data_IF_340390640074
#
_entry.id   IF_340390640074
#
_cell.length_a   1.000
_cell.length_b   1.000
_cell.length_c   1.000
_cell.angle_alpha   90.00
_cell.angle_beta   90.00
_cell.angle_gamma   90.00
#
_symmetry.space_group_name_H-M   'P 1'
#
loop_
_entity.id
_entity.type
_entity.pdbx_description
1 polymer ?
#
# COMPACT_ATOMS: atom_id res chain seq x y z
N UNK A 1 -10.81 -5.51 -14.86
CA UNK A 1 -11.91 -4.05 -15.18
C UNK A 1 -11.13 -3.27 -14.91
N UNK A 2 -10.38 -2.48 -16.19
CA UNK A 2 -9.75 -1.69 -16.74
C UNK A 2 -10.58 -0.22 -17.60
N UNK A 3 -11.74 -0.31 -17.76
CA UNK A 3 -12.89 0.32 -18.66
C UNK A 3 -12.33 1.83 -18.58
N UNK A 4 -12.28 2.72 -17.76
CA UNK A 4 -11.97 3.77 -17.51
C UNK A 4 -10.44 4.30 -17.23
N UNK A 5 -9.78 3.71 -17.59
CA UNK A 5 -8.13 3.96 -17.57
C UNK A 5 -7.72 5.11 -15.81
N UNK A 6 -6.63 6.04 -16.37
CA UNK A 6 -5.77 6.69 -14.40
C UNK A 6 -7.09 7.75 -14.72
N UNK A 7 -6.97 8.01 -12.81
CA UNK A 7 -8.48 8.57 -12.78
C UNK A 7 -7.33 10.25 -12.87
N UNK A 8 -8.42 11.33 -13.08
CA UNK A 8 -8.08 12.75 -12.96
C UNK A 8 -7.84 13.44 -11.96
N UNK A 9 -6.72 13.89 -11.81
CA UNK A 9 -6.15 14.39 -10.80
C UNK A 9 -6.97 15.20 -9.35
N UNK A 10 -8.27 15.61 -10.20
CA UNK A 10 -8.92 16.27 -8.89
C UNK A 10 -9.92 14.96 -8.11
N UNK A 11 -9.76 13.34 -8.64
CA UNK A 11 -10.12 12.54 -7.95
C UNK A 11 -9.11 11.65 -7.27
N UNK A 12 -7.96 12.13 -8.08
CA UNK A 12 -6.24 11.68 -6.90
C UNK A 12 -6.39 12.26 -5.71
N UNK A 13 -6.30 13.42 -5.42
CA UNK A 13 -6.47 14.45 -4.79
C UNK A 13 -7.74 14.21 -3.56
N UNK A 14 -8.84 14.24 -4.38
CA UNK A 14 -10.21 13.55 -3.35
C UNK A 14 -9.86 12.03 -2.30
N UNK A 15 -9.43 11.31 -3.10
CA UNK A 15 -8.69 10.29 -2.65
C UNK A 15 -7.90 10.17 -2.09
N UNK A 16 -6.61 11.11 -2.21
CA UNK A 16 -5.83 11.34 -0.86
C UNK A 16 -6.01 11.43 0.07
N UNK A 17 -6.82 12.70 -0.06
CA UNK A 17 -7.22 13.64 1.46
C UNK A 17 -8.13 12.37 2.27
N UNK A 18 -9.12 11.52 1.45
CA UNK A 18 -9.58 10.74 2.28
C UNK A 18 -9.29 9.69 3.30
N UNK A 19 -8.26 8.87 2.43
CA UNK A 19 -7.46 8.31 2.60
C UNK A 19 -6.16 8.21 4.17
N UNK A 20 -5.89 9.48 3.84
CA UNK A 20 -5.02 10.48 4.53
C UNK A 20 -5.69 10.21 5.91
N UNK A 21 -7.12 10.66 5.88
CA UNK A 21 -7.46 11.84 7.33
C UNK A 21 -8.22 9.72 8.19
N UNK A 22 -8.15 8.60 7.35
CA UNK A 22 -8.93 7.48 7.90
C UNK A 22 -7.33 6.80 8.08
N UNK A 23 -6.31 7.16 7.45
CA UNK A 23 -4.96 6.70 8.62
C UNK A 23 -4.72 7.59 9.96
N UNK A 24 -4.85 9.01 9.50
CA UNK A 24 -4.68 9.86 10.95
C UNK A 24 -5.60 9.21 11.92
N UNK A 25 -6.77 8.65 11.61
CA UNK A 25 -7.31 8.29 12.72
C UNK A 25 -7.23 6.58 12.98
N UNK A 26 -6.35 6.24 12.06
CA UNK A 26 -6.15 4.33 12.90
C UNK A 26 -4.60 4.62 13.55
N UNK A 27 -3.97 6.00 13.18
CA UNK A 27 -2.32 5.94 13.58
C UNK A 27 -2.93 6.86 15.36
N UNK A 28 -3.78 7.49 15.04
CA UNK A 28 -4.29 7.97 16.48
C UNK A 28 -5.01 7.47 17.55
N UNK A 29 -5.55 5.92 17.08
CA UNK A 29 -5.69 4.43 17.78
C UNK A 29 -4.81 4.14 18.11
N UNK A 30 -3.29 4.15 17.96
CA UNK A 30 -1.75 3.86 18.61
C UNK A 30 -2.06 2.27 17.21
N UNK A 31 -2.81 2.51 16.22
CA UNK A 31 -2.72 1.17 14.98
C UNK A 31 -2.08 1.67 13.90
N UNK A 32 -1.49 0.79 13.76
CA UNK A 32 -0.57 0.90 11.96
C UNK A 32 -1.50 -0.14 11.02
N UNK A 33 -1.30 0.19 9.44
CA UNK A 33 -2.19 -0.71 8.79
C UNK A 33 -1.58 -1.96 8.09
N UNK A 34 -0.58 -1.58 7.94
CA UNK A 34 0.51 -2.47 7.31
C UNK A 34 -0.12 -3.30 6.24
N UNK A 35 -1.07 -2.64 5.59
CA UNK A 35 -1.57 -3.22 4.22
C UNK A 35 -2.40 -2.51 3.29
N UNK A 36 -2.17 -1.30 3.54
CA UNK A 36 -3.10 -0.37 2.56
C UNK A 36 -2.63 -0.91 1.05
N UNK A 37 -3.85 -0.85 0.13
CA UNK A 37 -3.49 -0.96 -1.29
C UNK A 37 -5.35 -0.93 -1.72
N UNK A 38 -5.13 -0.63 -3.14
CA UNK A 38 -6.53 -0.19 -3.73
C UNK A 38 -7.83 -1.12 -3.57
N UNK A 39 -7.26 -2.09 -3.36
CA UNK A 39 -8.66 -3.71 -2.83
C UNK A 39 -9.14 -3.32 -1.10
N UNK A 40 -8.45 -2.55 -0.08
CA UNK A 40 -8.40 -2.28 0.87
C UNK A 40 -8.85 -0.74 1.02
N UNK A 41 -9.33 0.03 0.14
CA UNK A 41 -10.18 0.97 0.06
C UNK A 41 -11.22 1.48 -0.81
N UNK A 42 -12.87 1.47 0.20
CA UNK A 42 -13.86 1.09 -0.65
C UNK A 42 -14.20 2.59 -0.94
N UNK A 43 -14.63 3.24 -2.39
CA UNK A 43 -15.24 4.25 -2.67
C UNK A 43 -16.62 4.06 -2.65
N UNK A 44 -16.81 4.81 -1.76
CA UNK A 44 -18.43 5.02 -1.77
C UNK A 44 -18.71 6.54 -1.73
N UNK A 45 -20.55 7.21 -1.59
CA UNK A 45 -21.58 8.44 -2.24
C UNK A 45 -20.38 9.71 -1.25
N UNK A 46 -19.90 9.36 0.36
CA UNK A 46 -19.70 10.64 1.12
C UNK A 46 -17.97 10.47 1.11
N UNK A 47 -17.53 9.33 0.74
CA UNK A 47 -15.93 9.26 0.82
C UNK A 47 -14.91 8.04 0.51
N UNK A 48 -13.88 7.50 0.55
CA UNK A 48 -13.54 6.76 0.73
C UNK A 48 -12.97 6.24 2.43
N UNK A 49 -13.57 5.15 2.42
CA UNK A 49 -13.44 4.06 3.55
C UNK A 49 -12.04 2.94 3.42
N UNK A 50 -11.26 3.22 4.32
CA UNK A 50 -10.26 2.52 4.73
C UNK A 50 -10.87 0.79 4.98
N UNK A 51 -10.18 -0.51 4.92
CA UNK A 51 -10.78 -1.60 5.56
C UNK A 51 -9.49 -2.45 5.73
N UNK A 52 -9.73 -3.41 6.35
CA UNK A 52 -8.86 -4.39 5.94
C UNK A 52 -7.51 -4.56 6.84
N UNK A 53 -7.76 -3.75 8.22
CA UNK A 53 -6.53 -3.61 8.78
C UNK A 53 -5.62 -4.77 8.87
N UNK A 54 -4.47 -4.75 8.52
CA UNK A 54 -3.47 -6.15 9.16
C UNK A 54 -3.19 -6.29 10.04
N UNK A 55 -4.18 -6.58 11.12
CA UNK A 55 -3.98 -7.43 12.36
C UNK A 55 -3.70 -8.80 12.31
N UNK A 56 -4.31 -9.55 11.27
CA UNK A 56 -4.19 -10.71 11.49
C UNK A 56 -2.22 -11.21 10.47
N UNK A 57 -1.37 -9.87 10.10
CA UNK A 57 -0.45 -9.93 9.83
C UNK A 57 0.60 -10.06 10.76
N UNK A 58 0.49 -9.46 12.07
CA UNK A 58 1.04 -10.04 12.84
C UNK A 58 2.31 -10.92 13.28
N UNK A 59 1.88 -12.00 12.89
CA UNK A 59 1.83 -12.86 12.50
C UNK A 59 2.80 -14.09 11.45
N UNK A 60 2.73 -13.07 10.53
CA UNK A 60 3.37 -13.82 9.10
C UNK A 60 4.95 -13.47 8.96
N UNK A 61 5.21 -14.58 10.04
CA UNK A 61 7.07 -15.22 9.72
C UNK A 61 7.67 -14.71 8.67
N UNK A 62 8.71 -13.75 8.27
CA UNK A 62 9.36 -13.50 6.71
C UNK A 62 10.19 -15.14 6.67
N UNK A 63 9.19 -15.79 6.60
CA UNK A 63 9.47 -17.25 5.82
C UNK A 63 9.24 -16.70 4.67
N UNK A 64 10.39 -16.33 3.53
CA UNK A 64 10.38 -16.45 2.04
C UNK A 64 10.11 -17.96 1.90
N UNK A 65 9.06 -18.92 2.49
CA UNK A 65 8.56 -19.88 1.59
C UNK A 65 7.61 -19.83 0.77
N UNK A 66 7.90 -19.73 -0.58
CA UNK A 66 7.85 -20.36 -1.94
C UNK A 66 6.46 -20.99 -2.38
N UNK A 67 5.26 -20.72 -1.50
CA UNK A 67 3.87 -21.01 -1.70
C UNK A 67 2.81 -20.08 -1.38
N UNK A 68 3.04 -18.70 -0.64
CA UNK A 68 1.72 -17.82 -0.84
C UNK A 68 2.19 -16.30 -0.82
N UNK A 69 3.36 -16.68 -1.79
CA UNK A 69 3.20 -15.13 -2.20
C UNK A 69 1.54 -14.74 -2.73
N UNK A 70 0.75 -14.16 -2.56
CA UNK A 70 -0.08 -13.00 -3.17
C UNK A 70 0.94 -12.07 -4.32
N UNK A 71 0.80 -12.61 -5.67
CA UNK A 71 1.39 -11.88 -6.52
C UNK A 71 1.26 -10.31 -6.66
N UNK A 72 -0.12 -10.20 -5.73
CA UNK A 72 -0.23 -8.65 -6.05
C UNK A 72 0.64 -7.95 -4.88
N UNK A 73 1.34 -8.26 -3.75
CA UNK A 73 1.00 -7.51 -2.22
C UNK A 73 2.40 -6.59 -2.61
N UNK A 74 3.68 -6.73 -3.03
CA UNK A 74 4.61 -5.81 -3.01
C UNK A 74 4.71 -4.69 -3.49
N UNK A 75 3.91 -4.57 -4.74
CA UNK A 75 4.10 -2.82 -5.88
C UNK A 75 3.56 -1.65 -4.16
N UNK A 76 2.69 -2.41 -2.96
CA UNK A 76 2.66 -1.43 -2.44
C UNK A 76 3.09 -1.22 -0.87
N UNK A 77 4.06 -1.93 -1.06
CA UNK A 77 4.84 -2.45 0.36
C UNK A 77 5.49 -1.12 0.83
N UNK A 78 6.09 -0.88 1.51
CA UNK A 78 7.03 0.16 1.91
C UNK A 78 8.41 -0.88 2.40
N UNK A 79 9.89 0.23 1.78
CA UNK A 79 11.23 -0.37 2.27
C UNK A 79 11.31 -0.89 3.17
N UNK A 80 10.98 -0.25 4.96
CA UNK A 80 10.82 -1.03 6.09
C UNK A 80 9.94 -2.15 6.25
N UNK A 81 9.47 -2.34 5.62
CA UNK A 81 8.32 -3.39 5.72
C UNK A 81 9.29 -4.40 4.77
N UNK A 82 9.79 -4.82 3.59
CA UNK A 82 10.69 -5.35 2.71
C UNK A 82 11.75 -6.02 3.70
N UNK A 83 12.12 -4.94 4.12
CA UNK A 83 13.37 -5.12 5.12
C UNK A 83 13.16 -5.91 6.55
N UNK A 84 12.18 -5.60 7.33
CA UNK A 84 11.82 -6.68 8.39
C UNK A 84 10.16 -5.67 8.75
N UNK A 85 8.97 -6.82 8.78
CA UNK A 85 8.18 -6.73 9.19
C UNK A 85 7.74 -5.93 10.58
N UNK A 86 8.54 -6.24 11.50
CA UNK A 86 8.14 -5.59 12.50
C UNK A 86 8.91 -4.30 13.18
N UNK A 87 9.62 -3.23 11.77
CA UNK A 87 9.80 -2.30 11.85
C UNK A 87 8.91 -0.94 11.56
N UNK A 88 7.59 -1.69 11.08
CA UNK A 88 6.42 -1.08 10.31
C UNK A 88 5.98 0.23 11.52
N UNK A 89 5.67 1.06 11.00
CA UNK A 89 5.47 2.19 11.40
C UNK A 89 4.14 3.47 10.93
N UNK A 90 3.66 4.47 11.42
CA UNK A 90 3.04 5.11 10.60
C UNK A 90 3.51 5.68 9.18
N UNK A 91 5.03 6.15 9.27
CA UNK A 91 5.07 6.21 7.73
C UNK A 91 5.03 5.01 6.72
N UNK A 92 4.86 3.91 7.26
CA UNK A 92 4.85 3.07 6.09
C UNK A 92 3.46 2.93 5.55
N UNK A 93 2.82 3.23 6.35
CA UNK A 93 1.27 3.75 5.73
C UNK A 93 1.02 4.43 4.46
N UNK A 94 1.98 5.61 5.03
CA UNK A 94 2.32 6.80 4.08
C UNK A 94 2.70 6.76 2.68
N UNK A 95 3.61 5.65 3.04
CA UNK A 95 4.79 5.24 1.73
C UNK A 95 3.65 4.63 0.28
N UNK A 96 2.79 3.16 1.72
CA UNK A 96 1.84 2.53 0.58
C UNK A 96 0.62 3.62 0.71
N UNK A 97 0.12 4.85 0.69
CA UNK A 97 -0.97 5.86 0.33
C UNK A 97 0.11 6.30 -0.85
N UNK A 98 1.34 6.80 -0.91
CA UNK A 98 1.85 7.25 -2.06
C UNK A 98 2.04 6.65 -3.85
N UNK A 99 2.42 5.07 -3.15
CA UNK A 99 2.19 3.83 -4.23
C UNK A 99 1.03 3.77 -4.44
N UNK A 100 -0.16 3.90 -3.83
CA UNK A 100 -1.23 3.75 -4.42
C UNK A 100 -2.06 5.09 -4.84
N UNK A 101 -1.86 6.18 -4.61
CA UNK A 101 -2.15 7.37 -5.58
C UNK A 101 -0.78 7.15 -7.03
N UNK A 102 0.35 6.71 -7.13
CA UNK A 102 0.56 6.66 -8.34
C UNK A 102 0.17 5.70 -8.90
N UNK A 103 -0.51 4.38 -8.61
CA UNK A 103 -1.37 3.83 -9.45
C UNK A 103 -2.95 4.26 -9.92
N UNK A 104 -3.36 5.11 -9.32
CA UNK A 104 -4.38 5.65 -9.11
C UNK A 104 -4.37 6.43 -10.65
N UNK A 105 -3.29 7.48 -10.37
CA UNK A 105 -2.45 8.66 -11.44
C UNK A 105 -2.23 7.80 -12.94
N UNK A 106 -1.54 6.69 -12.79
CA UNK A 106 -1.03 6.24 -14.00
C UNK A 106 -1.47 4.94 -14.81
N UNK A 107 -1.98 4.36 -13.92
CA UNK A 107 -2.83 3.00 -14.04
C UNK A 107 -1.65 2.06 -13.76
N UNK A 108 -0.51 2.41 -13.11
CA UNK A 108 0.44 1.36 -12.57
C UNK A 108 0.94 1.60 -11.73
N UNK A 109 1.42 0.78 -10.44
CA UNK A 109 2.29 1.46 -9.36
C UNK A 109 3.71 1.48 -9.85
N UNK A 110 4.24 2.77 -8.38
CA UNK A 110 5.98 2.86 -8.71
C UNK A 110 6.88 1.94 -8.81
N UNK A 111 6.90 0.47 -8.05
CA UNK A 111 7.78 -0.48 -8.26
C UNK A 111 6.49 -1.71 -8.97
N UNK A 112 7.39 -2.10 -10.11
CA UNK A 112 6.60 -3.32 -10.65
C UNK A 112 7.64 -3.93 -11.60
N UNK A 113 8.47 -5.06 -11.01
CA UNK A 113 8.82 -6.31 -11.85
C UNK A 113 8.12 -7.03 -11.83
N UNK A 114 9.11 -8.11 -12.66
CA UNK A 114 8.48 -9.21 -13.17
C UNK A 114 8.11 -10.03 -12.46
N UNK A 115 8.50 -10.19 -11.58
CA UNK A 115 7.90 -10.47 -10.37
C UNK A 115 7.92 -10.43 -8.89
N UNK A 116 7.45 -10.76 -7.92
CA UNK A 116 7.44 -10.43 -6.67
C UNK A 116 8.44 -9.89 -5.91
N UNK A 117 9.70 -10.77 -5.90
CA UNK A 117 11.16 -10.47 -5.60
C UNK A 117 11.66 -9.49 -6.15
N UNK A 118 11.85 -9.47 -7.76
CA UNK A 118 11.85 -8.41 -8.52
C UNK A 118 11.39 -6.90 -7.90
N UNK A 119 9.97 -6.92 -7.50
CA UNK A 119 9.67 -5.58 -7.66
C UNK A 119 10.58 -5.09 -5.53
N UNK A 120 10.43 -6.46 -5.09
CA UNK A 120 10.83 -5.86 -3.78
C UNK A 120 12.52 -5.38 -3.80
N UNK A 121 13.38 -6.19 -5.19
CA UNK A 121 14.55 -5.79 -5.10
C UNK A 121 14.89 -4.27 -5.60
N UNK A 122 13.88 -3.65 -6.22
CA UNK A 122 13.59 -2.20 -6.64
C UNK A 122 13.26 -1.68 -5.84
N UNK A 123 12.49 -2.24 -4.83
CA UNK A 123 11.90 -1.30 -3.49
C UNK A 123 12.89 -0.96 -2.47
N UNK A 124 13.94 -2.01 -2.63
CA UNK A 124 15.28 -1.89 -1.55
C UNK A 124 16.01 -1.16 -1.86
N UNK A 125 16.53 -0.94 -3.22
CA UNK A 125 17.34 -0.35 -3.84
C UNK A 125 16.99 1.07 -3.78
N UNK A 126 15.97 1.88 -4.00
CA UNK A 126 15.63 3.65 -3.98
C UNK A 126 15.90 3.80 -2.59
N UNK A 127 15.14 2.79 -1.91
CA UNK A 127 15.63 3.38 -0.31
C UNK A 127 16.97 3.64 0.29
N UNK A 128 17.77 3.41 -0.90
CA UNK A 128 19.23 3.98 -0.49
C UNK A 128 19.75 5.05 -0.97
N UNK A 129 19.23 6.14 -1.72
CA UNK A 129 19.82 7.31 -2.28
C UNK A 129 18.99 8.46 -1.23
#
# INVERSE_FOLDING_TARGET
>A
MNDCGPLPAQAVRWLAAGVAEALQSIHGAGLVHRDLKPSNVLVVEDGPRVIDFGIASGVSNTRLTMTNVAVGTPAYMSPEQAKDSRSVTGASDVFSLGSMLVFAATGHPPFHGANPVETVFMLLREART
#
